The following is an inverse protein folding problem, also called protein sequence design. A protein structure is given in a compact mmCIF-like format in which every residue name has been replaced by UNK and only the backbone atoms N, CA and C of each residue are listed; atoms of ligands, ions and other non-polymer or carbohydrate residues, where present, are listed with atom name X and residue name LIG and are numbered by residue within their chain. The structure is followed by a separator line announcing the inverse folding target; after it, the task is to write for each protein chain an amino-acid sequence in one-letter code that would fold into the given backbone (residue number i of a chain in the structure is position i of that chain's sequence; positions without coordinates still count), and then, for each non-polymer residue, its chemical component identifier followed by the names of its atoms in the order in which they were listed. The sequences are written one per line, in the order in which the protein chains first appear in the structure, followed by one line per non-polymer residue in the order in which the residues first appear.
data_IF_111742730253
#
_entry.id   IF_111742730253
#
_cell.length_a   1.000
_cell.length_b   1.000
_cell.length_c   1.000
_cell.angle_alpha   90.00
_cell.angle_beta   90.00
_cell.angle_gamma   90.00
#
_symmetry.space_group_name_H-M   'P 1'
#
loop_
_entity.id
_entity.type
_entity.pdbx_description
1 polymer ?
#
# COMPACT_ATOMS: atom_id res chain seq x y z
N UNK A 1 28.77 -5.73 -45.58
CA UNK A 1 27.95 -6.31 -45.01
C UNK A 1 27.63 -6.11 -43.60
N UNK A 2 27.06 -4.94 -43.50
CA UNK A 2 26.55 -4.18 -42.33
C UNK A 2 26.13 -5.15 -41.45
N UNK A 3 26.75 -5.36 -40.25
CA UNK A 3 26.17 -6.74 -39.25
C UNK A 3 25.05 -5.39 -38.47
N UNK A 4 24.00 -4.71 -38.69
CA UNK A 4 23.34 -3.85 -38.03
C UNK A 4 22.51 -4.70 -37.58
N UNK A 5 22.58 -4.90 -35.92
CA UNK A 5 21.84 -4.39 -34.95
C UNK A 5 20.50 -5.71 -34.69
N UNK A 6 20.86 -7.00 -35.11
CA UNK A 6 19.52 -7.68 -34.64
C UNK A 6 19.41 -8.15 -33.38
N UNK A 7 19.12 -6.73 -32.35
CA UNK A 7 18.75 -6.53 -31.23
C UNK A 7 18.11 -8.42 -30.69
N UNK A 8 19.32 -8.59 -29.83
CA UNK A 8 18.95 -10.62 -29.56
C UNK A 8 17.73 -10.81 -28.65
N UNK A 9 17.08 -9.64 -28.16
CA UNK A 9 15.73 -9.34 -27.05
C UNK A 9 14.35 -9.33 -27.69
N UNK A 10 14.62 -8.97 -29.60
CA UNK A 10 13.63 -8.75 -29.87
C UNK A 10 12.75 -10.46 -31.04
N UNK A 11 13.64 -11.37 -30.45
CA UNK A 11 13.35 -12.34 -31.19
C UNK A 11 12.36 -13.38 -29.97
N UNK A 12 11.44 -13.77 -29.88
CA UNK A 12 11.35 -14.68 -28.66
C UNK A 12 10.42 -15.49 -29.23
N UNK A 13 8.84 -15.34 -30.57
CA UNK A 13 8.68 -16.11 -30.85
C UNK A 13 8.13 -16.13 -32.61
N UNK A 14 8.08 -17.58 -33.55
CA UNK A 14 7.53 -17.55 -34.56
C UNK A 14 6.52 -16.65 -34.93
N UNK A 15 5.89 -15.37 -34.43
CA UNK A 15 4.87 -14.81 -35.06
C UNK A 15 5.38 -13.90 -35.41
N UNK A 16 6.75 -13.50 -34.69
CA UNK A 16 7.06 -11.77 -35.19
C UNK A 16 8.07 -11.69 -36.25
N UNK A 17 8.35 -13.61 -37.16
CA UNK A 17 9.29 -13.94 -38.07
C UNK A 17 8.07 -14.01 -39.22
N UNK A 18 6.88 -13.92 -39.00
CA UNK A 18 6.02 -13.77 -40.36
C UNK A 18 6.09 -14.97 -41.19
N UNK A 19 6.62 -14.64 -42.40
CA UNK A 19 6.95 -16.47 -43.72
C UNK A 19 8.41 -16.89 -43.64
N UNK A 20 9.09 -16.11 -43.06
CA UNK A 20 10.74 -16.53 -43.38
C UNK A 20 10.93 -18.20 -42.72
N UNK A 21 10.48 -18.85 -41.82
CA UNK A 21 10.62 -20.03 -41.75
C UNK A 21 10.17 -21.22 -42.66
N UNK A 22 8.48 -20.97 -42.75
CA UNK A 22 8.21 -21.42 -43.82
C UNK A 22 9.08 -21.30 -45.55
N UNK A 23 9.35 -20.15 -45.82
CA UNK A 23 10.16 -19.76 -47.11
C UNK A 23 11.56 -20.51 -46.64
N UNK A 24 12.11 -20.89 -45.22
CA UNK A 24 13.62 -21.26 -45.34
C UNK A 24 13.29 -23.05 -45.28
N UNK A 25 12.01 -23.29 -45.20
CA UNK A 25 11.89 -25.01 -45.28
C UNK A 25 11.16 -25.08 -46.73
N UNK A 26 10.47 -24.19 -47.25
CA UNK A 26 10.33 -24.36 -48.81
C UNK A 26 11.53 -24.53 -49.81
N UNK A 27 12.54 -23.46 -49.41
CA UNK A 27 13.77 -23.41 -50.38
C UNK A 27 15.31 -24.34 -49.76
N UNK A 28 15.07 -25.45 -48.71
CA UNK A 28 15.85 -26.36 -48.19
C UNK A 28 16.79 -25.64 -47.83
N UNK A 29 16.61 -24.27 -47.46
CA UNK A 29 17.87 -24.13 -46.38
C UNK A 29 17.85 -24.00 -44.77
N UNK A 30 18.39 -25.38 -44.92
CA UNK A 30 18.40 -26.41 -43.19
C UNK A 30 19.51 -25.36 -42.07
N UNK A 31 19.96 -24.56 -42.74
CA UNK A 31 21.22 -24.31 -42.28
C UNK A 31 20.18 -22.94 -41.24
N UNK A 32 19.86 -22.12 -41.89
CA UNK A 32 18.82 -20.64 -41.98
C UNK A 32 17.92 -21.33 -41.22
N UNK A 33 17.14 -22.27 -41.01
CA UNK A 33 15.84 -23.29 -40.44
C UNK A 33 16.54 -23.28 -38.95
N UNK A 34 17.47 -23.68 -38.53
CA UNK A 34 18.32 -24.20 -37.47
C UNK A 34 18.76 -23.08 -36.93
N UNK A 35 19.63 -22.06 -37.42
CA UNK A 35 19.77 -20.54 -36.83
C UNK A 35 18.59 -20.34 -36.22
N UNK A 36 17.23 -20.06 -37.26
CA UNK A 36 16.56 -19.13 -36.76
C UNK A 36 15.57 -19.72 -35.23
N UNK A 37 15.66 -21.27 -35.62
CA UNK A 37 14.70 -22.09 -34.60
C UNK A 37 15.70 -21.82 -32.97
N UNK A 38 16.84 -21.78 -33.39
CA UNK A 38 17.93 -21.80 -32.11
C UNK A 38 17.46 -20.31 -31.74
N UNK A 39 17.47 -19.05 -32.13
CA UNK A 39 16.69 -17.75 -31.74
C UNK A 39 15.50 -17.88 -30.86
N UNK A 40 14.30 -18.59 -30.52
CA UNK A 40 13.83 -18.87 -30.37
C UNK A 40 13.46 -19.44 -28.84
N UNK A 41 12.67 -18.67 -28.20
CA UNK A 41 12.53 -18.67 -26.73
C UNK A 41 11.82 -20.32 -26.33
N UNK A 42 12.88 -20.95 -25.36
CA UNK A 42 12.69 -21.86 -24.92
C UNK A 42 11.07 -21.95 -23.97
N UNK A 43 11.26 -20.89 -23.25
CA UNK A 43 10.07 -20.37 -22.05
C UNK A 43 8.44 -20.65 -22.58
N UNK A 44 8.20 -21.26 -22.64
CA UNK A 44 6.48 -21.80 -23.18
C UNK A 44 5.18 -20.66 -22.84
N UNK A 45 5.91 -19.55 -21.76
CA UNK A 45 4.74 -19.01 -21.02
C UNK A 45 4.69 -17.73 -22.20
N UNK A 46 5.75 -17.53 -23.36
CA UNK A 46 6.18 -16.42 -24.31
C UNK A 46 4.94 -16.69 -25.77
N UNK A 47 4.62 -18.28 -25.66
CA UNK A 47 3.82 -18.39 -26.85
C UNK A 47 2.32 -18.94 -26.43
N UNK A 48 2.63 -18.86 -25.24
CA UNK A 48 0.89 -19.32 -24.58
C UNK A 48 -0.15 -18.28 -24.81
N UNK A 49 -1.11 -18.43 -25.75
CA UNK A 49 -2.12 -17.54 -25.14
C UNK A 49 -3.03 -17.38 -23.80
N UNK A 50 -2.65 -16.04 -23.32
CA UNK A 50 -3.66 -15.79 -22.05
C UNK A 50 -4.64 -15.12 -22.52
N UNK A 51 -5.80 -15.85 -21.94
CA UNK A 51 -7.42 -15.24 -22.09
C UNK A 51 -7.20 -14.05 -20.56
N UNK A 52 -7.53 -12.96 -21.26
CA UNK A 52 -7.80 -11.46 -20.07
C UNK A 52 -8.84 -12.17 -19.40
N UNK A 53 -8.96 -12.57 -18.25
CA UNK A 53 -9.56 -13.09 -16.99
C UNK A 53 -10.39 -11.11 -16.93
N UNK A 54 -11.78 -11.06 -17.22
CA UNK A 54 -11.99 -9.53 -16.86
C UNK A 54 -12.08 -9.92 -15.00
N UNK A 55 -11.31 -9.42 -14.23
CA UNK A 55 -11.87 -9.34 -12.69
C UNK A 55 -12.78 -8.45 -12.67
N UNK A 56 -13.97 -9.22 -12.01
CA UNK A 56 -15.06 -8.88 -11.70
C UNK A 56 -14.39 -7.62 -10.23
N UNK A 57 -14.96 -6.67 -9.90
CA UNK A 57 -14.85 -6.29 -8.86
C UNK A 57 -15.30 -6.02 -7.80
N UNK A 58 -15.53 -6.82 -6.88
CA UNK A 58 -15.70 -7.77 -5.71
C UNK A 58 -15.42 -6.91 -4.48
N UNK A 59 -15.16 -5.43 -4.67
CA UNK A 59 -14.23 -4.50 -3.23
C UNK A 59 -15.61 -4.73 -2.55
N UNK A 60 -15.67 -4.23 -1.29
CA UNK A 60 -16.90 -4.39 -0.58
C UNK A 60 -17.60 -2.67 -0.43
N UNK A 61 -16.89 -1.57 -1.33
CA UNK A 61 -17.55 -0.63 -1.76
C UNK A 61 -18.38 -0.98 -2.56
N UNK A 62 -17.71 -1.73 -3.83
CA UNK A 62 -18.98 -1.89 -4.91
C UNK A 62 -19.80 -2.91 -4.79
N UNK A 63 -19.77 -3.77 -3.74
CA UNK A 63 -20.74 -4.62 -2.94
C UNK A 63 -21.87 -3.92 -2.25
N UNK A 64 -21.34 -2.72 -1.24
CA UNK A 64 -22.01 -2.33 -0.37
C UNK A 64 -23.29 -1.18 -1.40
N UNK A 65 -22.66 -0.72 -2.58
CA UNK A 65 -23.17 0.54 -3.37
C UNK A 65 -24.57 -0.64 -4.15
N UNK A 66 -23.87 -1.86 -4.54
CA UNK A 66 -24.85 -2.63 -5.22
C UNK A 66 -26.24 -2.79 -4.09
N UNK A 67 -25.44 -3.69 -2.90
CA UNK A 67 -26.77 -3.32 -2.24
C UNK A 67 -27.57 -2.67 -1.27
N UNK A 68 -27.39 -1.32 -1.54
CA UNK A 68 -27.74 0.01 -1.18
C UNK A 68 -27.39 -0.55 0.56
N UNK A 69 -26.49 -0.87 1.26
CA UNK A 69 -25.95 -0.97 2.74
C UNK A 69 -25.55 0.62 3.10
N UNK A 70 -25.94 0.27 4.45
CA UNK A 70 -25.54 1.51 5.09
C UNK A 70 -24.30 2.01 5.51
N UNK A 71 -23.97 3.10 5.23
CA UNK A 71 -23.21 3.11 5.89
C UNK A 71 -21.92 2.07 6.78
N UNK A 72 -20.51 2.06 6.80
CA UNK A 72 -20.12 0.92 7.89
C UNK A 72 -20.24 1.26 9.18
N UNK A 73 -20.08 0.45 10.45
CA UNK A 73 -20.32 0.83 11.14
C UNK A 73 -19.10 0.96 11.96
N UNK A 74 -18.96 2.39 12.51
CA UNK A 74 -17.88 2.91 13.25
C UNK A 74 -17.02 1.86 14.00
N UNK A 75 -15.01 1.63 13.89
CA UNK A 75 -14.67 1.01 14.88
C UNK A 75 -14.41 2.26 16.09
N UNK A 76 -14.12 3.20 15.86
CA UNK A 76 -13.96 4.55 16.64
C UNK A 76 -14.91 4.97 16.91
N UNK A 77 -15.51 5.61 18.51
CA UNK A 77 -16.06 6.32 18.91
C UNK A 77 -15.60 8.10 17.57
N UNK A 78 -16.09 8.98 17.53
CA UNK A 78 -16.01 10.23 17.39
C UNK A 78 -17.57 11.10 17.97
N UNK A 79 -17.38 12.50 18.08
CA UNK A 79 -18.19 13.07 18.57
C UNK A 79 -19.44 13.10 18.83
N UNK A 80 -19.91 12.95 17.35
CA UNK A 80 -21.25 12.77 17.09
C UNK A 80 -21.54 11.16 17.32
N UNK A 81 -20.82 10.32 17.68
CA UNK A 81 -20.99 9.01 18.06
C UNK A 81 -22.22 8.77 19.54
N UNK A 82 -21.13 10.13 20.28
CA UNK A 82 -22.12 10.15 21.67
C UNK A 82 -23.46 10.35 21.71
N UNK A 83 -23.99 11.51 20.80
CA UNK A 83 -25.16 11.81 20.34
C UNK A 83 -26.52 10.08 20.30
N UNK A 84 -25.75 9.61 18.65
CA UNK A 84 -26.05 8.27 18.78
C UNK A 84 -26.51 7.82 19.72
N UNK A 85 -25.23 7.18 20.62
CA UNK A 85 -25.80 6.57 21.91
C UNK A 85 -26.38 6.88 22.86
N UNK A 86 -26.17 8.23 23.32
CA UNK A 86 -27.39 8.93 23.91
C UNK A 86 -28.84 8.78 23.54
N UNK A 87 -29.09 8.73 22.48
CA UNK A 87 -30.61 8.55 21.19
C UNK A 87 -30.68 7.20 22.00
N UNK A 88 -30.00 5.83 20.92
CA UNK A 88 -30.01 4.67 21.48
C UNK A 88 -30.53 4.30 22.79
N UNK A 89 -30.07 4.60 24.07
CA UNK A 89 -29.78 4.60 25.05
C UNK A 89 -31.52 4.94 26.04
N UNK A 90 -31.99 6.49 25.42
CA UNK A 90 -32.97 6.74 25.23
C UNK A 90 -34.15 6.04 24.93
N UNK A 91 -34.05 5.33 23.80
CA UNK A 91 -35.18 4.70 22.81
C UNK A 91 -35.06 3.00 24.00
N UNK A 92 -34.60 3.10 24.51
CA UNK A 92 -34.25 1.59 25.24
C UNK A 92 -34.95 1.60 26.07
N UNK A 93 -34.99 2.40 26.77
CA UNK A 93 -35.80 2.96 28.11
C UNK A 93 -36.99 3.29 27.54
N UNK A 94 -37.28 4.31 27.20
CA UNK A 94 -38.73 4.35 26.12
C UNK A 94 -39.30 3.74 25.47
N UNK A 95 -38.77 2.76 24.69
CA UNK A 95 -39.66 2.15 23.86
C UNK A 95 -39.07 0.77 23.80
N UNK A 96 -37.84 0.41 24.53
CA UNK A 96 -37.53 -1.14 24.92
C UNK A 96 -36.46 -1.77 23.65
N UNK A 97 -36.78 -2.83 23.30
CA UNK A 97 -35.63 -3.55 22.52
C UNK A 97 -35.30 -3.68 21.20
N UNK A 98 -36.64 -3.79 20.79
CA UNK A 98 -36.69 -3.48 19.27
C UNK A 98 -36.67 -2.49 18.58
N UNK A 99 -37.20 -0.97 19.11
CA UNK A 99 -37.19 0.45 19.07
C UNK A 99 -35.63 0.77 18.68
N UNK A 100 -34.61 -0.13 19.45
CA UNK A 100 -33.65 0.18 19.85
C UNK A 100 -32.23 -0.50 18.37
N UNK A 101 -32.85 -1.56 18.64
CA UNK A 101 -32.37 -2.32 17.22
C UNK A 101 -32.90 -1.72 15.99
N UNK A 102 -34.01 -1.10 15.58
CA UNK A 102 -34.28 -0.84 14.72
C UNK A 102 -33.31 0.78 14.61
N UNK A 103 -33.39 1.59 15.72
CA UNK A 103 -32.50 3.22 15.37
C UNK A 103 -30.90 2.56 15.16
N UNK A 104 -30.72 1.06 15.72
CA UNK A 104 -29.01 0.88 15.49
C UNK A 104 -28.61 0.41 14.28
N UNK A 105 -29.56 -0.30 14.28
CA UNK A 105 -29.89 -0.55 12.02
C UNK A 105 -29.94 0.28 11.10
N UNK A 106 -30.26 1.43 11.60
CA UNK A 106 -30.41 2.38 10.46
C UNK A 106 -29.42 3.36 10.64
N UNK A 107 -28.85 4.07 12.04
CA UNK A 107 -27.67 4.33 12.38
C UNK A 107 -26.39 3.47 12.93
N UNK A 108 -25.38 3.23 12.46
CA UNK A 108 -24.81 1.73 13.76
C UNK A 108 -24.51 2.87 14.69
N UNK A 109 -24.26 2.76 15.80
CA UNK A 109 -23.21 3.04 16.67
C UNK A 109 -22.10 2.72 16.73
N UNK A 110 -21.12 3.40 17.44
CA UNK A 110 -19.45 3.21 17.16
C UNK A 110 -18.97 1.80 18.38
N UNK A 111 -18.25 0.51 17.61
CA UNK A 111 -17.97 -0.26 18.17
C UNK A 111 -17.16 -0.17 19.61
N UNK A 112 -16.06 0.99 19.84
CA UNK A 112 -15.03 1.24 20.40
C UNK A 112 -15.54 2.56 20.83
N UNK A 113 -15.61 2.76 22.37
CA UNK A 113 -15.66 4.26 23.09
C UNK A 113 -13.97 4.11 23.66
N UNK A 114 -13.05 5.27 23.19
CA UNK A 114 -11.66 4.96 23.41
C UNK A 114 -11.56 6.48 23.67
N UNK A 115 -10.92 7.03 24.97
CA UNK A 115 -10.24 7.91 25.76
C UNK A 115 -9.71 9.17 24.46
N UNK A 116 -10.31 10.34 24.64
CA UNK A 116 -9.47 11.67 23.49
C UNK A 116 -8.06 11.11 24.21
N UNK A 117 -7.34 12.43 23.41
CA UNK A 117 -5.66 12.22 23.38
C UNK A 117 -4.57 11.47 23.67
N UNK A 118 -5.21 10.06 23.70
CA UNK A 118 -4.52 8.64 24.27
C UNK A 118 -3.41 7.96 23.14
N UNK A 119 -3.52 8.57 22.04
CA UNK A 119 -3.30 8.09 20.87
C UNK A 119 -3.51 6.07 20.43
N UNK A 120 -4.62 6.17 20.84
CA UNK A 120 -5.53 4.91 20.34
C UNK A 120 -4.92 4.03 21.26
N UNK A 121 -4.57 4.25 22.80
CA UNK A 121 -4.34 3.33 24.00
C UNK A 121 -5.17 3.81 25.41
N UNK A 122 -6.09 2.29 25.71
CA UNK A 122 -6.56 2.56 27.06
C UNK A 122 -5.48 3.80 27.42
N UNK A 123 -6.40 4.49 28.66
CA UNK A 123 -6.25 5.55 29.61
C UNK A 123 -5.22 5.01 30.76
N UNK A 124 -5.32 3.63 31.11
CA UNK A 124 -4.60 3.00 32.16
C UNK A 124 -2.97 2.41 31.08
N UNK A 125 -3.09 2.52 30.20
CA UNK A 125 -1.84 2.22 29.65
C UNK A 125 -1.12 3.55 29.10
N UNK A 126 -1.68 4.87 28.66
CA UNK A 126 -1.03 5.96 28.32
C UNK A 126 -0.45 6.46 29.57
N UNK A 127 -0.99 6.67 30.82
CA UNK A 127 -0.70 7.03 31.88
C UNK A 127 0.47 6.55 32.46
N UNK A 128 0.90 4.93 32.07
CA UNK A 128 1.88 4.05 32.79
C UNK A 128 3.19 4.66 31.56
N UNK A 129 2.82 5.30 30.70
CA UNK A 129 4.04 5.85 30.00
C UNK A 129 4.93 6.86 30.25
N UNK A 130 6.36 6.77 30.01
CA UNK A 130 7.12 7.95 30.16
C UNK A 130 6.69 8.90 29.71
N UNK A 131 7.10 10.38 30.52
CA UNK A 131 6.66 11.32 29.46
C UNK A 131 7.45 11.45 27.90
N UNK A 132 8.80 10.53 27.92
CA UNK A 132 9.27 10.59 26.52
C UNK A 132 8.66 9.64 25.60
N UNK A 133 7.88 8.82 25.87
CA UNK A 133 7.05 7.50 24.98
C UNK A 133 5.84 8.72 24.43
N UNK A 134 5.38 9.08 25.74
CA UNK A 134 4.10 9.81 25.00
C UNK A 134 4.74 11.42 23.74
N UNK A 135 5.35 12.09 24.24
CA UNK A 135 6.15 12.62 23.47
C UNK A 135 6.65 12.25 21.83
N UNK A 136 7.18 11.31 21.80
CA UNK A 136 7.69 10.19 20.54
C UNK A 136 6.15 10.02 19.79
N UNK A 137 5.24 9.01 20.52
CA UNK A 137 3.99 9.00 19.91
C UNK A 137 3.35 10.40 19.08
N UNK A 138 3.17 11.81 19.75
CA UNK A 138 2.51 12.67 19.07
C UNK A 138 3.58 12.96 17.91
N UNK A 139 4.80 12.72 18.38
CA UNK A 139 5.92 13.28 16.79
C UNK A 139 5.70 12.36 15.58
N UNK A 140 5.01 13.18 14.57
CA UNK A 140 5.12 12.69 13.62
C UNK A 140 6.23 12.41 12.32
N UNK A 141 7.18 13.31 13.12
CA UNK A 141 8.13 12.94 12.17
C UNK A 141 9.79 12.36 12.51
N UNK A 142 10.17 11.74 11.42
CA UNK A 142 11.42 10.99 12.23
C UNK A 142 12.38 12.38 12.61
N UNK A 143 12.83 12.08 13.79
CA UNK A 143 14.11 12.98 14.21
C UNK A 143 14.95 12.71 13.62
N UNK A 144 15.64 14.06 12.66
CA UNK A 144 17.44 13.91 12.23
C UNK A 144 18.24 13.58 13.15
N UNK A 145 18.65 12.06 13.27
CA UNK A 145 19.63 11.78 14.13
C UNK A 145 20.99 12.79 14.19
N UNK A 146 21.06 12.98 15.54
CA UNK A 146 22.48 13.74 15.61
C UNK A 146 23.93 13.02 14.46
N UNK A 147 24.08 14.06 13.49
CA UNK A 147 25.33 14.02 12.73
C UNK A 147 26.22 12.72 13.83
N UNK A 148 27.13 11.86 13.24
CA UNK A 148 28.02 10.73 13.52
C UNK A 148 29.04 12.05 13.72
N UNK A 149 29.62 12.67 13.40
CA UNK A 149 30.65 13.58 13.35
C UNK A 149 30.52 14.73 14.20
N UNK A 150 29.19 15.42 15.02
CA UNK A 150 29.26 16.40 16.16
C UNK A 150 30.58 16.42 16.99
N UNK A 151 30.72 15.38 17.05
CA UNK A 151 31.80 15.43 18.37
C UNK A 151 33.31 16.28 17.55
N UNK A 152 33.95 16.05 16.38
CA UNK A 152 34.42 16.10 15.30
C UNK A 152 34.72 17.89 15.12
N UNK A 153 33.26 18.32 14.62
CA UNK A 153 32.52 19.28 14.72
C UNK A 153 32.98 20.34 15.54
N UNK A 154 32.64 19.89 17.03
CA UNK A 154 32.55 21.15 18.24
C UNK A 154 34.03 21.01 18.42
N UNK A 155 34.83 19.63 18.32
CA UNK A 155 36.27 19.58 18.57
C UNK A 155 36.98 21.42 17.58
N UNK A 156 36.67 20.80 16.31
CA UNK A 156 37.27 21.88 15.17
C UNK A 156 36.75 22.97 15.48
N UNK A 157 35.53 23.24 15.95
CA UNK A 157 35.24 24.65 16.58
C UNK A 157 36.14 25.42 17.63
N UNK A 158 35.91 24.71 18.58
CA UNK A 158 36.34 24.90 19.62
C UNK A 158 38.27 25.15 19.30
N UNK A 159 39.14 24.82 18.95
CA UNK A 159 39.98 25.09 18.41
C UNK A 159 40.52 26.22 17.31
N UNK A 160 39.17 26.20 16.22
CA UNK A 160 39.64 27.57 15.78
C UNK A 160 39.06 28.86 16.37
N UNK A 161 38.18 28.44 17.29
CA UNK A 161 37.84 29.73 18.40
C UNK A 161 38.92 30.19 18.93
N UNK A 162 39.96 29.02 19.67
CA UNK A 162 40.62 29.40 20.14
C UNK A 162 41.64 30.31 19.73
N UNK A 163 42.36 29.84 18.50
CA UNK A 163 43.31 30.45 17.67
C UNK A 163 43.22 31.76 16.76
N UNK A 164 41.51 31.95 17.28
CA UNK A 164 41.27 33.55 16.35
C UNK A 164 41.47 34.37 18.10
N UNK A 165 41.03 33.86 19.33
CA UNK A 165 41.16 34.32 20.40
C UNK A 165 42.88 35.00 21.00
N UNK A 166 43.85 34.28 20.15
CA UNK A 166 45.02 34.35 20.33
C UNK A 166 45.66 35.16 19.48
N UNK A 167 45.02 35.68 17.95
CA UNK A 167 45.73 36.54 17.30
C UNK A 167 44.60 38.15 17.51
#
# INVERSE_FOLDING_TARGET
MHIHTLDKAAIISELQFGTGISNAVHEGRRADFALILSMFSDDVRDNTPLEKIDEVDNSEQALRKRFELQQPQQLRSDQSSYEVSAQQASLFHSAGLVSTKLSHYLVPDALSYMPEDTHDLPEEVYHNLSGHQRRAMGEKEPKELMPIDLYNQLIKAQRTFQIQAQA
#
